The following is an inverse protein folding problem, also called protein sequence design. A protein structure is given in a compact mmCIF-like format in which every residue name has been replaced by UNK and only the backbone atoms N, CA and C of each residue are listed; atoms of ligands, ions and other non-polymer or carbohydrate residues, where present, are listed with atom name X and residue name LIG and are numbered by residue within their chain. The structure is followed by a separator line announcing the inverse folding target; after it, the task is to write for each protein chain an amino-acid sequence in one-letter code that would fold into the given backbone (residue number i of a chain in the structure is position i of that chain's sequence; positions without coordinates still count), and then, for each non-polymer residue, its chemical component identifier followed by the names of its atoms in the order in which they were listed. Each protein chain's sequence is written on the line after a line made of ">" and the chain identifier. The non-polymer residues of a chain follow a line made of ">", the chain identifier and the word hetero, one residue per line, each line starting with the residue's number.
data_IF_948402928141
#
_entry.id   IF_948402928141
#
_cell.length_a   1.000
_cell.length_b   1.000
_cell.length_c   1.000
_cell.angle_alpha   90.00
_cell.angle_beta   90.00
_cell.angle_gamma   90.00
#
_symmetry.space_group_name_H-M   'P 1'
#
loop_
_entity.id
_entity.type
_entity.pdbx_description
1 polymer ?
#
# COMPACT_ATOMS: atom_id res chain seq x y z
N UNK A 1 3.02 0.73 16.37
CA UNK A 1 3.83 1.20 14.80
C UNK A 1 3.30 0.56 13.72
N UNK A 2 2.22 0.23 13.45
CA UNK A 2 1.99 -0.11 12.05
C UNK A 2 0.93 0.49 10.93
N UNK A 3 1.65 1.08 10.39
CA UNK A 3 0.59 2.25 9.46
C UNK A 3 0.09 1.50 8.37
N UNK A 4 -1.66 1.63 8.46
CA UNK A 4 -2.05 0.61 7.48
C UNK A 4 -1.94 1.55 6.32
N UNK A 5 -1.76 1.21 4.91
CA UNK A 5 -1.76 1.20 3.64
C UNK A 5 -2.60 1.28 2.51
N UNK A 6 -3.47 1.47 2.15
CA UNK A 6 -4.60 1.21 1.08
C UNK A 6 -3.96 1.14 -0.47
N UNK A 7 -3.92 0.32 -0.78
CA UNK A 7 -3.38 0.20 -2.62
C UNK A 7 -4.80 0.72 -3.52
N UNK A 8 -4.63 0.60 -4.67
CA UNK A 8 -5.24 1.45 -5.68
C UNK A 8 -6.66 0.07 -5.75
N UNK A 9 -5.98 -0.93 -5.12
CA UNK A 9 -7.04 -2.13 -5.62
C UNK A 9 -8.33 -2.52 -3.63
N UNK A 10 -8.10 -1.27 -3.24
CA UNK A 10 -8.97 -1.20 -2.05
C UNK A 10 -8.38 -2.12 -0.76
N UNK A 11 -7.34 -2.75 -1.41
CA UNK A 11 -6.52 -4.22 0.07
C UNK A 11 -5.80 -2.77 0.48
N UNK A 12 -5.64 -3.37 1.78
CA UNK A 12 -4.78 -2.83 3.26
C UNK A 12 -3.90 -3.53 3.72
N UNK A 13 -2.70 -3.19 3.71
CA UNK A 13 -1.90 -3.97 4.65
C UNK A 13 -0.53 -2.80 5.32
N UNK A 14 -0.31 -3.39 6.39
CA UNK A 14 1.15 -2.82 6.93
C UNK A 14 2.21 -2.12 6.12
N UNK A 15 2.44 -0.93 6.08
CA UNK A 15 3.75 -0.51 5.86
C UNK A 15 5.06 -1.44 5.42
N UNK A 16 5.22 -1.80 6.68
CA UNK A 16 6.35 -3.04 6.75
C UNK A 16 6.15 -4.49 5.96
N UNK A 17 4.58 -5.05 5.89
CA UNK A 17 4.20 -5.83 5.15
C UNK A 17 4.46 -5.83 3.54
N UNK A 18 3.82 -4.38 3.07
CA UNK A 18 4.18 -3.90 1.90
C UNK A 18 6.10 -3.86 1.47
N UNK A 19 6.51 -3.20 2.46
CA UNK A 19 8.13 -3.17 1.84
C UNK A 19 8.65 -4.51 1.96
N UNK A 20 8.71 -5.52 2.82
CA UNK A 20 8.95 -6.80 2.40
C UNK A 20 8.29 -7.31 1.38
N UNK A 21 7.39 -7.13 0.67
CA UNK A 21 6.52 -8.05 -0.34
C UNK A 21 7.79 -7.14 -1.65
N UNK A 22 7.08 -5.92 -1.57
CA UNK A 22 7.98 -5.11 -2.93
C UNK A 22 9.43 -5.49 -3.00
N UNK A 23 10.22 -5.40 -1.51
CA UNK A 23 11.65 -6.30 -1.77
C UNK A 23 12.06 -7.38 -1.96
N UNK A 24 11.03 -8.34 -1.31
CA UNK A 24 10.90 -9.77 -2.03
C UNK A 24 10.60 -10.12 -3.73
N UNK A 25 9.72 -9.10 -3.87
CA UNK A 25 9.84 -9.31 -5.89
C UNK A 25 10.37 -8.47 -6.57
N UNK A 26 10.82 -7.79 -5.94
CA UNK A 26 12.19 -7.43 -6.74
C UNK A 26 13.62 -7.36 -6.62
N UNK A 27 14.15 -8.70 -5.83
CA UNK A 27 15.32 -8.77 -5.28
C UNK A 27 15.59 -9.51 -6.41
N UNK A 28 15.23 -10.14 -7.75
CA UNK A 28 15.90 -10.87 -8.71
C UNK A 28 15.82 -9.85 -9.59
N UNK A 29 15.13 -8.72 -9.73
CA UNK A 29 15.06 -7.42 -11.03
C UNK A 29 16.24 -7.11 -11.13
N UNK A 30 17.03 -7.02 -11.94
CA UNK A 30 18.11 -6.24 -12.51
C UNK A 30 18.13 -5.02 -12.61
N UNK A 31 17.08 -4.48 -12.80
CA UNK A 31 16.14 -2.97 -12.92
C UNK A 31 15.27 -2.94 -12.05
N UNK A 32 15.66 -1.63 -11.22
CA UNK A 32 14.28 -0.88 -10.06
C UNK A 32 12.91 -0.64 -10.84
N UNK A 33 12.24 -1.65 -10.38
CA UNK A 33 10.51 -1.57 -10.77
C UNK A 33 9.84 -0.86 -9.90
N UNK A 34 8.76 0.42 -10.46
CA UNK A 34 8.03 0.80 -9.94
C UNK A 34 6.59 0.46 -9.67
N UNK A 35 6.85 -0.46 -9.67
CA UNK A 35 5.50 -1.27 -9.30
C UNK A 35 5.33 -3.05 -9.22
N UNK A 36 4.61 -3.64 -8.49
CA UNK A 36 4.43 -4.99 -7.83
C UNK A 36 2.66 -5.43 -7.83
N UNK A 37 2.96 -6.56 -8.01
CA UNK A 37 1.69 -7.19 -7.54
C UNK A 37 0.88 -7.65 -6.47
N UNK A 38 -0.43 -6.92 -6.28
CA UNK A 38 -1.05 -6.63 -4.91
C UNK A 38 -0.99 -8.30 -3.85
N UNK A 39 -0.68 -8.69 -3.03
CA UNK A 39 -0.65 -10.33 -2.39
C UNK A 39 -1.75 -10.98 -2.78
N UNK A 40 -3.14 -10.26 -2.71
CA UNK A 40 -4.62 -10.81 -2.50
C UNK A 40 -4.61 -10.89 -4.15
N UNK A 41 -4.73 -9.80 -4.68
CA UNK A 41 -5.80 -10.20 -6.08
C UNK A 41 -4.95 -9.74 -7.59
N UNK A 42 -3.81 -9.71 -7.30
CA UNK A 42 -2.31 -9.60 -8.22
C UNK A 42 -2.58 -8.43 -9.26
N UNK A 43 -3.29 -7.51 -8.99
CA UNK A 43 -3.69 -6.10 -9.52
C UNK A 43 -1.94 -5.46 -9.67
N UNK A 44 -1.38 -5.15 -10.78
CA UNK A 44 -0.57 -3.97 -10.74
C UNK A 44 -0.85 -3.01 -9.92
N UNK A 45 0.42 -3.40 -9.23
CA UNK A 45 0.00 -1.67 -8.01
C UNK A 45 1.64 -0.70 -8.65
N UNK A 46 1.34 0.51 -8.97
CA UNK A 46 2.60 1.21 -8.72
C UNK A 46 3.07 2.21 -7.91
N UNK A 47 4.25 2.00 -7.45
CA UNK A 47 5.00 2.84 -6.22
C UNK A 47 4.52 4.59 -6.31
N UNK A 48 4.12 5.19 -5.50
CA UNK A 48 4.43 6.82 -5.57
C UNK A 48 5.39 7.13 -5.30
N UNK A 49 6.34 8.43 -6.41
CA UNK A 49 7.29 8.66 -5.83
C UNK A 49 8.13 8.69 -4.60
N UNK A 50 7.24 9.11 -4.01
CA UNK A 50 7.81 9.33 -1.90
C UNK A 50 7.98 7.67 -1.30
N UNK A 51 7.52 6.53 -2.50
CA UNK A 51 7.84 5.27 -2.09
C UNK A 51 6.38 4.53 -1.39
N UNK A 52 6.61 3.44 -0.72
CA UNK A 52 5.29 2.94 0.24
C UNK A 52 4.87 3.26 1.18
N UNK A 53 5.54 4.40 1.92
CA UNK A 53 5.04 4.95 2.83
C UNK A 53 4.62 6.12 2.33
N UNK A 54 4.40 6.20 1.46
CA UNK A 54 3.33 7.76 0.72
C UNK A 54 1.88 6.64 0.03
N UNK A 55 1.84 5.31 0.32
CA UNK A 55 0.39 5.19 -0.16
C UNK A 55 -1.01 5.52 1.48
N UNK A 56 -2.38 6.02 0.56
CA UNK A 56 -2.92 6.62 1.52
C UNK A 56 -3.06 5.66 2.69
N UNK A 57 -3.09 6.13 4.22
CA UNK A 57 -3.67 5.16 5.45
C UNK A 57 -5.10 5.62 5.30
N UNK A 58 -5.64 4.55 5.47
CA UNK A 58 -6.92 4.30 5.35
C UNK A 58 -7.35 5.12 7.51
N UNK A 59 -7.51 6.67 6.74
CA UNK A 59 -7.82 7.41 8.27
C UNK A 59 -9.18 7.59 8.30
N UNK A 60 -10.28 6.77 7.37
CA UNK A 60 -11.61 7.20 7.28
C UNK A 60 -12.59 6.41 8.69
N UNK A 61 -12.36 6.74 9.28
CA UNK A 61 -13.18 7.08 11.04
C UNK A 61 -12.51 8.45 11.41
N UNK A 62 -12.59 9.29 11.27
CA UNK A 62 -13.37 10.71 11.70
C UNK A 62 -14.49 11.40 11.65
N UNK A 63 -14.76 11.03 9.90
CA UNK A 63 -15.80 12.09 9.88
C UNK A 63 -16.99 11.25 9.25
N UNK A 64 -17.12 10.90 9.59
CA UNK A 64 -18.63 9.83 9.53
C UNK A 64 -19.37 9.76 10.90
N UNK A 65 -18.64 10.51 12.20
CA UNK A 65 -19.44 10.51 13.66
C UNK A 65 -20.10 11.85 13.00
N UNK A 66 -20.03 12.67 12.55
CA UNK A 66 -20.57 14.13 12.35
C UNK A 66 -21.86 14.35 11.78
N UNK A 67 -22.39 12.91 11.14
CA UNK A 67 -24.06 12.92 10.55
C UNK A 67 -24.87 12.13 11.54
N UNK A 68 -24.59 12.22 12.29
CA UNK A 68 -25.74 11.82 13.62
C UNK A 68 -25.76 12.70 14.79
N UNK A 69 -26.65 13.52 14.35
CA UNK A 69 -26.97 14.79 15.25
C UNK A 69 -28.61 14.76 14.80
#
# INVERSE_FOLDING_TARGET
>A
FKTAKVLECMHTFCEECLTRHFNSVNSSRLVMTTNFPCPTCRKTIYIPNKGISAFPTDLKIKQILEFIE
#
